data_IF_866663363646
#
_entry.id   IF_866663363646
#
_cell.length_a   1.000
_cell.length_b   1.000
_cell.length_c   1.000
_cell.angle_alpha   90.00
_cell.angle_beta   90.00
_cell.angle_gamma   90.00
#
_symmetry.space_group_name_H-M   'P 1'
#
loop_
_entity.id
_entity.type
_entity.pdbx_description
1 polymer ?
#
# COMPACT_ATOMS: atom_id res chain seq x y z
N UNK A 1 31.80 -3.15 0.23
CA UNK A 1 31.88 -3.35 1.43
C UNK A 1 30.64 -2.20 1.54
N UNK A 2 29.29 -2.57 1.24
CA UNK A 2 28.25 -1.84 1.31
C UNK A 2 27.38 -2.69 2.88
N UNK A 3 28.14 -2.99 3.54
CA UNK A 3 27.10 -3.62 4.69
C UNK A 3 27.29 -2.83 5.90
N UNK A 4 27.59 -1.55 6.11
CA UNK A 4 27.59 -0.93 7.17
C UNK A 4 26.50 0.47 7.43
N UNK A 5 26.02 0.29 6.52
CA UNK A 5 25.23 1.85 6.95
C UNK A 5 23.18 0.91 7.56
N UNK A 6 23.20 -0.10 7.23
CA UNK A 6 21.89 -0.86 7.86
C UNK A 6 22.10 -2.04 8.61
N UNK A 7 21.36 -1.35 9.81
CA UNK A 7 21.29 -2.58 10.89
C UNK A 7 20.40 -3.95 10.46
N UNK A 8 20.99 -5.03 11.06
CA UNK A 8 20.36 -5.86 10.78
C UNK A 8 19.08 -6.38 11.07
N UNK A 9 18.78 -5.43 12.09
CA UNK A 9 17.03 -5.27 11.97
C UNK A 9 16.38 -4.54 11.34
N UNK A 10 16.85 -3.86 10.25
CA UNK A 10 16.34 -3.20 9.01
C UNK A 10 15.33 -3.71 8.06
N UNK A 11 14.35 -3.05 8.30
CA UNK A 11 13.25 -3.94 7.24
C UNK A 11 13.53 -4.45 6.28
N UNK A 12 13.16 -5.10 5.70
CA UNK A 12 13.01 -5.55 3.99
C UNK A 12 11.88 -6.33 3.78
N UNK A 13 11.11 -6.31 2.94
CA UNK A 13 10.11 -7.08 2.53
C UNK A 13 10.32 -8.69 2.20
N UNK A 14 11.14 -9.43 1.88
CA UNK A 14 11.75 -10.25 0.98
C UNK A 14 11.30 -11.09 2.42
N UNK A 15 11.97 -10.81 3.86
CA UNK A 15 12.13 -11.33 4.80
C UNK A 15 11.14 -11.20 6.01
N UNK A 16 9.59 -11.22 4.98
CA UNK A 16 8.73 -11.01 5.41
C UNK A 16 8.01 -12.08 6.39
N UNK A 17 8.34 -13.30 5.46
CA UNK A 17 7.59 -14.40 6.22
C UNK A 17 8.60 -15.18 7.55
N UNK A 18 9.84 -14.84 7.84
CA UNK A 18 10.74 -14.90 9.07
C UNK A 18 10.03 -14.03 10.09
N UNK A 19 9.05 -12.76 9.92
CA UNK A 19 8.57 -12.05 11.18
C UNK A 19 7.53 -12.53 11.91
N UNK A 20 7.91 -12.28 13.45
CA UNK A 20 7.12 -12.93 14.00
C UNK A 20 6.34 -11.72 15.05
N UNK A 21 5.15 -11.37 14.52
CA UNK A 21 4.02 -10.70 15.19
C UNK A 21 3.63 -10.66 16.50
N UNK A 22 3.60 -9.79 17.16
CA UNK A 22 2.72 -9.96 18.38
C UNK A 22 1.12 -10.13 17.64
N UNK A 23 0.69 -10.79 19.15
CA UNK A 23 -0.98 -10.56 19.42
C UNK A 23 -1.48 -9.48 19.45
N UNK A 24 -2.70 -9.40 18.40
CA UNK A 24 -3.70 -8.31 18.57
C UNK A 24 -4.00 -7.94 20.26
N UNK A 25 -3.65 -6.74 21.17
CA UNK A 25 -4.49 -6.27 21.83
C UNK A 25 -5.64 -5.33 22.03
N UNK A 26 -6.76 -5.71 22.75
CA UNK A 26 -7.95 -4.97 23.00
C UNK A 26 -8.15 -3.69 22.29
N UNK A 27 -7.41 -2.68 22.79
CA UNK A 27 -7.35 -1.44 21.58
C UNK A 27 -7.25 -1.65 20.25
N UNK A 28 -6.29 -2.83 19.53
CA UNK A 28 -6.00 -2.64 18.41
C UNK A 28 -7.51 -3.53 18.31
N UNK A 29 -8.29 -4.43 18.46
CA UNK A 29 -9.64 -4.70 17.85
C UNK A 29 -10.36 -3.90 18.02
N UNK A 30 -10.52 -3.04 18.93
CA UNK A 30 -11.65 -1.70 18.87
C UNK A 30 -11.67 -0.69 17.56
N UNK A 31 -10.15 -0.62 17.14
CA UNK A 31 -9.79 -0.14 16.47
C UNK A 31 -10.37 -0.86 14.69
N UNK A 32 -10.23 -2.15 14.58
CA UNK A 32 -10.25 -3.31 13.66
C UNK A 32 -12.13 -3.21 13.17
N UNK A 33 -12.82 -2.76 14.44
CA UNK A 33 -13.94 -2.76 14.12
C UNK A 33 -14.97 -1.70 13.69
N UNK A 34 -14.15 -0.38 13.17
CA UNK A 34 -14.91 1.29 13.18
C UNK A 34 -13.42 1.38 12.09
N UNK A 35 -12.23 1.02 11.49
CA UNK A 35 -11.76 1.53 10.77
C UNK A 35 -11.12 0.88 9.53
N UNK A 36 -10.74 1.33 8.79
CA UNK A 36 -10.69 0.46 6.77
C UNK A 36 -9.12 0.10 7.59
N UNK A 37 -8.83 -1.36 7.19
CA UNK A 37 -7.47 -2.05 7.18
C UNK A 37 -6.87 -1.84 6.37
N UNK A 38 -5.43 -1.10 6.64
CA UNK A 38 -4.63 -0.55 5.10
C UNK A 38 -4.20 -2.19 4.84
N UNK A 39 -3.79 -3.07 3.47
CA UNK A 39 -2.82 -3.78 3.47
C UNK A 39 -1.09 -3.66 3.44
N UNK A 40 -0.77 -4.50 3.82
CA UNK A 40 1.02 -4.35 3.95
C UNK A 40 1.26 -4.92 2.40
N UNK A 41 1.42 -4.11 2.06
CA UNK A 41 1.39 -3.79 0.14
C UNK A 41 2.92 -5.64 -0.14
N UNK A 42 2.59 -6.15 -0.97
CA UNK A 42 3.16 -7.05 -1.72
C UNK A 42 4.23 -6.78 -2.42
N UNK A 43 3.39 -5.89 -3.57
CA UNK A 43 4.54 -5.67 -4.67
C UNK A 43 3.83 -4.02 -4.33
N UNK A 44 5.41 -3.29 -4.70
CA UNK A 44 4.91 -1.97 -4.62
C UNK A 44 4.19 -0.83 -5.73
N UNK A 45 3.57 -0.70 -6.01
CA UNK A 45 2.93 0.33 -7.20
C UNK A 45 3.84 1.47 -7.64
N UNK A 46 4.52 1.82 -6.71
CA UNK A 46 5.41 3.05 -7.01
C UNK A 46 5.11 4.08 -7.58
N UNK A 47 3.64 4.68 -6.91
CA UNK A 47 2.43 6.10 -7.18
C UNK A 47 2.89 6.46 -5.97
N UNK A 48 2.90 7.93 -6.01
CA UNK A 48 3.39 8.74 -4.98
C UNK A 48 1.72 9.33 -4.50
N UNK A 49 1.73 9.57 -3.27
CA UNK A 49 0.53 10.34 -3.00
C UNK A 49 0.86 11.64 -3.60
N UNK A 50 -0.36 12.29 -3.60
CA UNK A 50 -0.40 13.67 -3.88
C UNK A 50 0.00 14.79 -2.35
N UNK A 51 1.48 15.24 -2.80
CA UNK A 51 1.49 16.30 -2.16
C UNK A 51 1.24 17.40 -2.65
N UNK A 52 0.68 18.28 -1.20
CA UNK A 52 0.37 19.67 -1.20
C UNK A 52 1.94 19.87 -1.47
N UNK A 53 2.48 20.50 -2.22
CA UNK A 53 3.66 20.91 -2.45
C UNK A 53 3.46 22.50 -2.18
N UNK A 54 3.35 22.75 -0.92
CA UNK A 54 3.23 24.43 -0.60
C UNK A 54 4.20 25.19 -1.15
N UNK A 55 3.81 26.08 -1.71
CA UNK A 55 5.09 27.18 -1.60
C UNK A 55 6.34 27.04 -1.27
N UNK A 56 6.54 27.24 -0.43
CA UNK A 56 7.31 27.11 0.89
C UNK A 56 8.14 25.78 0.91
N UNK A 57 8.34 24.80 0.23
CA UNK A 57 9.13 23.71 0.27
C UNK A 57 10.15 23.96 -1.27
N UNK A 58 9.56 24.84 -1.76
CA UNK A 58 10.41 25.24 -3.06
C UNK A 58 11.82 26.14 -2.65
N UNK A 59 11.56 26.91 -1.15
CA UNK A 59 11.79 28.49 -0.73
C UNK A 59 12.65 28.15 0.39
N UNK A 60 12.69 26.99 1.11
CA UNK A 60 13.26 26.34 2.14
C UNK A 60 14.77 25.71 1.96
N UNK A 61 15.72 26.97 2.21
CA UNK A 61 17.04 26.55 2.29
C UNK A 61 16.92 25.46 3.18
N UNK A 62 15.94 24.77 4.33
CA UNK A 62 15.92 23.72 5.08
C UNK A 62 15.90 22.33 4.59
N UNK A 63 15.34 22.41 3.43
CA UNK A 63 15.55 21.19 2.82
C UNK A 63 16.56 20.33 2.50
N UNK A 64 16.88 19.79 3.59
CA UNK A 64 18.84 18.72 3.36
C UNK A 64 19.81 19.11 4.39
N UNK A 65 19.17 20.03 5.22
CA UNK A 65 20.25 19.79 6.77
C UNK A 65 19.82 18.78 8.07
N UNK A 66 20.97 18.21 8.28
CA UNK A 66 20.56 17.26 9.48
C UNK A 66 19.84 17.80 10.33
N UNK A 67 18.77 17.47 10.42
CA UNK A 67 17.68 18.38 11.39
C UNK A 67 16.15 18.39 10.48
N UNK A 68 16.12 18.33 9.33
CA UNK A 68 15.07 18.38 8.94
C UNK A 68 14.03 17.37 9.42
N UNK A 69 12.52 17.47 9.76
CA UNK A 69 11.58 16.55 9.79
C UNK A 69 11.66 15.47 8.91
N UNK A 70 11.74 14.98 7.49
CA UNK A 70 12.23 14.12 6.62
C UNK A 70 13.75 13.65 6.25
N UNK A 71 14.15 12.83 6.83
CA UNK A 71 15.40 12.82 6.10
C UNK A 71 15.62 10.98 5.72
N UNK A 72 16.93 10.67 5.02
CA UNK A 72 16.95 9.41 4.81
C UNK A 72 17.01 8.34 5.52
N UNK A 73 17.17 8.65 6.58
CA UNK A 73 17.84 7.77 8.06
C UNK A 73 16.37 7.88 9.01
N UNK A 74 15.46 8.42 8.65
CA UNK A 74 14.40 9.27 9.83
C UNK A 74 13.60 9.97 9.38
N UNK A 75 12.09 9.74 9.13
CA UNK A 75 10.90 10.01 9.33
C UNK A 75 10.50 10.56 10.99
N UNK A 76 10.63 11.89 11.35
CA UNK A 76 10.38 12.27 12.25
C UNK A 76 8.63 12.68 12.56
N UNK A 77 7.89 12.65 13.55
CA UNK A 77 6.92 12.33 13.96
C UNK A 77 6.53 13.64 14.92
N UNK A 78 6.20 14.98 14.34
CA UNK A 78 6.60 15.97 15.23
C UNK A 78 5.15 16.32 15.96
N UNK A 79 5.01 16.28 17.61
CA UNK A 79 3.83 17.07 18.34
C UNK A 79 4.22 18.22 17.84
N UNK A 80 2.62 18.90 17.91
CA UNK A 80 2.78 20.24 18.53
C UNK A 80 2.49 20.04 19.75
N UNK A 81 3.12 21.41 20.93
CA UNK A 81 3.18 20.79 22.20
C UNK A 81 1.66 21.35 22.31
N UNK A 82 1.07 20.83 23.33
CA UNK A 82 -0.35 20.93 23.58
C UNK A 82 -0.39 22.68 24.46
N UNK A 83 0.31 23.83 24.94
CA UNK A 83 0.25 24.72 24.86
C UNK A 83 0.56 25.91 23.45
N UNK A 84 1.59 25.32 22.87
CA UNK A 84 1.69 26.15 21.88
C UNK A 84 0.86 25.89 20.98
N UNK A 85 -0.24 24.63 20.57
CA UNK A 85 -1.47 24.78 19.84
C UNK A 85 -2.74 25.69 20.27
N UNK A 86 -2.74 25.90 21.83
CA UNK A 86 -3.72 26.84 22.72
C UNK A 86 -2.94 28.69 22.03
N UNK A 87 -1.83 28.38 22.52
CA UNK A 87 -1.39 29.89 21.67
C UNK A 87 -1.33 30.39 20.24
N UNK A 88 -1.44 29.19 19.56
CA UNK A 88 -1.76 29.22 17.58
C UNK A 88 -3.49 29.35 17.70
N UNK A 89 -3.97 28.86 18.07
CA UNK A 89 -5.69 28.65 18.31
C UNK A 89 -6.18 30.35 18.71
N UNK A 90 -5.15 30.84 19.87
CA UNK A 90 -5.16 32.39 20.22
C UNK A 90 -4.67 33.03 19.46
N UNK A 91 -3.61 32.97 18.86
CA UNK A 91 -3.52 34.13 17.91
C UNK A 91 -4.04 34.05 16.66
N UNK A 92 -3.90 32.91 16.05
CA UNK A 92 -5.06 32.62 14.95
C UNK A 92 -6.50 33.04 14.57
N UNK A 93 -7.15 33.15 15.91
CA UNK A 93 -8.18 33.40 16.16
C UNK A 93 -8.26 34.63 16.88
N UNK A 94 -7.79 35.44 17.16
CA UNK A 94 -7.32 36.19 17.91
C UNK A 94 -7.81 37.76 16.81
N UNK A 95 -7.51 37.09 15.40
CA UNK A 95 -7.53 38.02 14.23
C UNK A 95 -9.40 37.64 14.07
N UNK A 96 -9.98 36.65 13.92
CA UNK A 96 -11.06 36.80 13.73
C UNK A 96 -12.19 37.31 15.15
N UNK A 97 -11.68 37.10 16.20
CA UNK A 97 -12.10 37.82 17.36
C UNK A 97 -11.88 39.55 17.10
N UNK A 98 -11.03 40.21 16.76
CA UNK A 98 -10.60 41.42 16.82
C UNK A 98 -11.71 42.14 15.06
N UNK A 99 -11.83 41.04 14.44
CA UNK A 99 -13.18 41.13 13.36
C UNK A 99 -14.66 41.58 14.13
N UNK A 100 -14.71 40.63 14.71
CA UNK A 100 -16.10 40.51 15.72
C UNK A 100 -16.26 41.39 16.50
N UNK A 101 -15.48 42.32 17.35
CA UNK A 101 -15.36 43.29 18.45
C UNK A 101 -15.03 44.64 17.18
N UNK A 102 -14.20 44.67 16.22
CA UNK A 102 -14.93 45.57 15.50
C UNK A 102 -16.03 46.02 14.68
N UNK A 103 -16.98 44.44 14.54
CA UNK A 103 -18.57 44.92 13.99
C UNK A 103 -19.29 44.90 15.28
N UNK A 104 -18.87 44.33 16.44
CA UNK A 104 -19.85 44.87 17.41
C UNK A 104 -19.53 46.46 18.38
N UNK A 105 -18.44 46.70 17.71
CA UNK A 105 -18.17 48.40 18.14
C UNK A 105 -18.96 49.37 17.01
N UNK A 106 -18.75 48.79 15.75
CA UNK A 106 -19.50 49.46 14.91
C UNK A 106 -21.32 49.40 15.08
N UNK A 107 -21.95 48.34 14.75
CA UNK A 107 -22.75 48.46 15.48
C UNK A 107 -23.24 49.78 16.96
N UNK A 108 -22.22 49.29 18.05
CA UNK A 108 -22.47 49.97 19.41
C UNK A 108 -22.61 51.35 18.80
N UNK A 109 -21.44 51.92 18.21
CA UNK A 109 -21.61 53.14 17.56
C UNK A 109 -22.57 53.59 16.46
N UNK A 110 -22.92 53.05 16.05
CA UNK A 110 -24.67 52.86 15.14
C UNK A 110 -25.68 53.23 16.26
N UNK A 111 -25.66 52.81 17.22
CA UNK A 111 -26.20 52.51 18.56
C UNK A 111 -27.17 54.10 18.76
N UNK A 112 -26.40 55.31 19.05
CA UNK A 112 -27.03 56.56 19.41
C UNK A 112 -27.97 57.16 17.94
N UNK A 113 -27.64 56.49 16.63
CA UNK A 113 -28.39 57.12 16.31
C UNK A 113 -30.10 56.86 16.01
N UNK A 114 -30.37 55.89 17.24
CA UNK A 114 -31.65 55.60 17.35
C UNK A 114 -31.97 56.80 18.44
N UNK A 115 -33.41 57.21 18.12
CA UNK A 115 -34.14 58.30 18.47
C UNK A 115 -34.00 58.73 20.03
N UNK A 116 -33.27 59.58 20.94
CA UNK A 116 -32.67 59.92 22.43
C UNK A 116 -31.34 59.58 23.06
N UNK A 117 -30.55 59.63 22.58
CA UNK A 117 -29.26 59.74 22.57
C UNK A 117 -28.51 61.34 22.23
N UNK A 118 -28.23 62.13 23.25
CA UNK A 118 -27.17 63.19 22.89
C UNK A 118 -26.00 62.80 23.41
N UNK A 119 -24.91 62.99 22.24
CA UNK A 119 -23.59 62.14 22.06
C UNK A 119 -22.72 63.68 21.78
N UNK A 120 -21.76 63.40 22.65
CA UNK A 120 -20.25 64.93 22.63
C UNK A 120 -19.43 64.31 21.64
N UNK A 121 -18.46 65.31 20.68
CA UNK A 121 -17.39 65.10 19.65
C UNK A 121 -16.37 64.01 20.15
N UNK A 122 -16.20 64.09 21.54
CA UNK A 122 -15.38 63.44 22.17
C UNK A 122 -15.69 61.81 22.30
N UNK A 123 -16.99 61.47 22.61
CA UNK A 123 -17.46 60.42 22.83
C UNK A 123 -17.35 59.45 21.52
N UNK A 124 -17.67 60.13 20.30
CA UNK A 124 -17.22 59.66 18.98
C UNK A 124 -15.96 59.49 18.56
N UNK A 125 -15.15 60.40 19.10
CA UNK A 125 -13.01 60.12 18.77
C UNK A 125 -12.87 59.01 19.89
N UNK A 126 -13.08 58.75 20.96
CA UNK A 126 -13.19 57.62 21.82
C UNK A 126 -13.35 56.08 21.18
N UNK A 127 -14.86 56.31 20.59
CA UNK A 127 -15.05 54.91 19.64
C UNK A 127 -14.14 54.68 18.39
N UNK A 128 -14.00 55.69 17.38
CA UNK A 128 -13.16 55.74 16.63
C UNK A 128 -11.52 54.39 17.02
N UNK A 129 -11.10 55.63 18.33
CA UNK A 129 -9.74 55.28 18.65
C UNK A 129 -9.89 53.55 19.04
N UNK A 130 -11.17 53.45 19.86
CA UNK A 130 -11.01 51.89 20.53
C UNK A 130 -11.25 50.73 19.23
N UNK A 131 -12.00 51.28 18.00
CA UNK A 131 -12.36 51.11 16.94
C UNK A 131 -11.08 50.46 16.13
N UNK A 132 -9.86 51.64 15.84
CA UNK A 132 -9.06 51.69 15.10
C UNK A 132 -7.65 50.52 16.21
N UNK A 133 -7.76 50.62 17.72
CA UNK A 133 -7.02 50.00 18.13
C UNK A 133 -7.21 48.55 18.36
N UNK A 134 -8.21 47.81 17.96
CA UNK A 134 -8.63 46.70 18.10
C UNK A 134 -8.58 45.65 16.85
N UNK A 135 -8.63 47.19 15.31
CA UNK A 135 -8.37 46.59 13.98
C UNK A 135 -6.81 46.40 14.16
N UNK A 136 -6.28 47.41 14.59
CA UNK A 136 -4.57 47.25 14.89
C UNK A 136 -3.94 45.94 15.58
N UNK A 137 -4.72 45.72 16.82
CA UNK A 137 -4.27 44.40 17.46
C UNK A 137 -4.57 43.38 16.66
N UNK A 138 -5.73 43.32 16.15
CA UNK A 138 -5.82 42.27 15.16
C UNK A 138 -5.06 41.74 14.18
N UNK A 139 -4.26 42.66 13.17
CA UNK A 139 -3.25 42.30 12.26
C UNK A 139 -1.68 42.90 13.04
N UNK A 140 -1.45 42.34 14.57
CA UNK A 140 -0.81 42.21 15.02
C UNK A 140 -0.85 40.80 15.28
N UNK A 141 -2.09 40.66 16.22
CA UNK A 141 -1.99 38.93 16.24
C UNK A 141 -1.75 38.22 14.56
N UNK A 142 -2.81 38.49 13.70
CA UNK A 142 -2.17 37.77 12.24
C UNK A 142 -0.69 37.68 11.89
N UNK A 143 0.18 39.06 12.39
CA UNK A 143 1.45 39.05 12.08
C UNK A 143 2.56 38.11 12.42
N UNK A 144 2.08 38.22 13.67
CA UNK A 144 2.69 37.22 14.64
C UNK A 144 2.11 35.82 14.64
N UNK A 145 1.04 35.65 14.42
CA UNK A 145 0.75 34.29 13.62
C UNK A 145 1.74 33.83 12.36
N UNK A 146 1.32 34.30 11.67
CA UNK A 146 2.04 34.10 10.13
C UNK A 146 3.90 34.27 10.39
N UNK A 147 4.14 34.66 11.13
CA UNK A 147 5.59 34.70 11.93
C UNK A 147 6.23 33.53 12.34
N UNK A 148 5.39 33.27 13.39
CA UNK A 148 5.23 31.97 13.81
C UNK A 148 5.05 30.63 12.71
N UNK A 149 4.22 30.55 12.24
CA UNK A 149 4.36 29.63 10.97
C UNK A 149 5.16 29.27 10.25
N UNK A 150 6.31 30.19 9.88
CA UNK A 150 7.45 30.81 9.43
C UNK A 150 8.86 29.82 10.10
N UNK A 151 8.17 29.88 11.91
CA UNK A 151 9.71 29.49 12.32
C UNK A 151 8.94 28.19 13.31
N UNK A 152 8.50 26.85 13.07
CA UNK A 152 8.17 25.60 12.92
C UNK A 152 8.69 25.16 14.33
N UNK A 153 10.07 25.77 14.67
CA UNK A 153 11.00 25.46 15.61
C UNK A 153 10.68 26.03 16.61
N UNK A 154 9.88 26.93 17.39
CA UNK A 154 9.94 27.58 18.20
C UNK A 154 8.37 26.85 18.86
N UNK A 155 7.67 26.16 18.35
CA UNK A 155 6.87 25.40 19.01
C UNK A 155 6.69 24.11 18.55
N UNK A 156 6.97 23.50 17.58
CA UNK A 156 7.25 21.71 17.58
C UNK A 156 8.64 21.91 17.98
N UNK A 157 8.53 21.04 18.70
CA UNK A 157 9.98 20.16 19.80
C UNK A 157 10.05 18.83 19.29
N UNK A 158 11.11 18.00 18.59
CA UNK A 158 11.32 17.12 18.23
C UNK A 158 11.50 16.50 19.55
N UNK A 159 10.59 15.44 19.70
CA UNK A 159 11.02 14.61 20.72
C UNK A 159 11.24 13.28 20.66
N UNK A 160 12.47 12.82 19.46
CA UNK A 160 13.22 11.74 19.31
C UNK A 160 12.36 10.44 18.80
N UNK A 161 10.84 10.79 18.71
CA UNK A 161 10.03 9.93 18.07
C UNK A 161 10.16 10.30 16.46
N UNK A 162 9.27 8.86 15.62
CA UNK A 162 9.65 8.66 14.27
C UNK A 162 10.03 7.58 13.80
N UNK A 163 9.89 7.33 12.13
CA UNK A 163 9.98 5.94 11.65
C UNK A 163 11.44 6.14 11.38
N UNK A 164 12.17 4.99 11.75
CA UNK A 164 14.10 4.75 11.41
C UNK A 164 13.93 4.11 10.42
N UNK A 165 14.13 4.44 9.20
CA UNK A 165 14.58 3.26 7.67
C UNK A 165 16.14 2.59 8.25
N UNK A 166 17.09 2.68 9.17
CA UNK A 166 18.49 2.34 9.37
C UNK A 166 18.21 1.08 9.92
N UNK A 167 17.29 1.01 11.25
CA UNK A 167 17.11 0.45 11.79
C UNK A 167 16.11 -0.76 11.60
N UNK A 168 14.89 -0.47 10.89
CA UNK A 168 13.48 -0.98 10.85
C UNK A 168 12.95 -0.43 12.45
N UNK A 169 13.58 0.10 12.94
CA UNK A 169 12.59 0.47 14.24
C UNK A 169 11.81 1.99 14.35
N UNK A 170 10.40 1.95 14.67
CA UNK A 170 9.76 2.83 15.30
C UNK A 170 10.11 2.99 16.88
N UNK A 171 9.82 4.61 17.40
CA UNK A 171 10.70 5.27 18.25
C UNK A 171 9.33 5.70 18.94
N UNK A 172 8.60 5.82 20.17
CA UNK A 172 7.50 6.63 20.63
C UNK A 172 8.41 7.38 22.09
N UNK A 173 7.81 8.35 21.84
CA UNK A 173 8.10 8.99 23.27
C UNK A 173 6.86 8.92 24.50
N UNK A 174 7.47 8.23 25.52
CA UNK A 174 6.67 7.75 26.49
C UNK A 174 7.42 8.84 27.59
N UNK A 175 6.16 8.46 29.05
CA UNK A 175 6.28 9.52 29.86
C UNK A 175 7.83 9.11 30.65
N UNK A 176 8.22 8.21 30.32
CA UNK A 176 9.43 7.67 30.98
C UNK A 176 10.97 7.26 29.83
N UNK A 177 10.65 8.03 28.82
CA UNK A 177 11.50 8.21 28.03
C UNK A 177 11.13 7.73 26.49
N UNK A 178 12.32 7.04 26.03
CA UNK A 178 11.99 6.70 24.42
C UNK A 178 11.76 5.17 24.41
N UNK A 179 10.80 4.63 23.87
CA UNK A 179 10.90 3.12 23.31
C UNK A 179 10.80 3.08 22.08
N UNK A 180 11.43 1.78 22.22
CA UNK A 180 11.15 1.54 20.63
C UNK A 180 11.06 -0.21 19.79
N UNK A 181 10.62 -0.22 19.09
CA UNK A 181 9.17 -1.03 18.71
C UNK A 181 9.75 -1.29 17.12
N UNK A 182 9.53 -2.82 16.84
CA UNK A 182 10.06 -2.81 15.34
C UNK A 182 8.58 -2.45 14.50
N UNK A 183 9.24 -1.88 13.42
CA UNK A 183 7.63 -0.95 12.78
C UNK A 183 6.56 -2.58 12.31
N UNK A 184 7.42 -3.66 11.77
CA UNK A 184 6.40 -4.77 11.10
C UNK A 184 5.39 -5.00 12.84
N UNK A 185 5.68 -4.72 13.82
CA UNK A 185 4.78 -4.29 14.91
C UNK A 185 3.27 -3.47 14.71
N UNK A 186 3.08 -2.63 13.94
CA UNK A 186 2.20 -1.90 13.42
C UNK A 186 1.30 -1.92 12.31
N UNK A 187 -0.04 -2.27 12.47
CA UNK A 187 -0.71 -1.82 10.93
C UNK A 187 -1.31 -0.30 10.43
N UNK A 188 -1.50 -0.39 9.91
CA UNK A 188 -2.51 0.91 9.08
C UNK A 188 -3.47 0.56 9.03
N UNK A 189 -4.72 1.97 9.29
CA UNK A 189 -5.95 2.12 9.02
C UNK A 189 -6.47 3.76 8.61
N UNK A 190 -7.64 3.46 8.21
CA UNK A 190 -8.04 4.63 7.82
C UNK A 190 -9.16 4.70 8.95
N UNK A 191 -9.11 6.01 9.68
CA UNK A 191 -9.93 5.89 10.48
C UNK A 191 -10.56 7.71 9.85
N UNK A 192 -12.27 7.45 10.78
CA UNK A 192 -13.25 8.08 10.52
C UNK A 192 -13.18 9.46 11.40
N UNK A 193 -12.69 10.44 11.50
CA UNK A 193 -12.70 11.42 12.68
C UNK A 193 -14.25 12.74 11.97
N UNK A 194 -14.61 12.81 13.32
CA UNK A 194 -16.02 13.89 13.01
C UNK A 194 -15.29 15.07 14.25
N UNK A 195 -16.00 15.84 13.49
CA UNK A 195 -15.02 17.31 14.51
C UNK A 195 -16.34 17.28 15.25
N UNK A 196 -17.09 17.48 16.53
CA UNK A 196 -17.58 17.67 17.36
C UNK A 196 -18.35 18.97 17.17
N UNK A 197 -17.67 19.90 16.91
CA UNK A 197 -17.88 21.71 16.50
C UNK A 197 -18.77 21.75 15.43
N UNK A 198 -17.57 21.51 14.20
CA UNK A 198 -18.53 21.71 12.98
C UNK A 198 -19.14 20.78 12.54
N UNK A 199 -19.12 19.48 12.95
CA UNK A 199 -19.87 18.46 11.87
C UNK A 199 -19.56 17.50 11.25
N UNK A 200 -17.94 18.26 10.70
CA UNK A 200 -17.35 18.03 9.01
C UNK A 200 -16.42 16.66 9.74
N UNK A 201 -16.80 16.04 8.83
CA UNK A 201 -16.03 14.11 8.70
C UNK A 201 -14.69 14.82 8.13
N UNK A 202 -13.34 13.90 8.17
CA UNK A 202 -12.35 14.01 8.00
C UNK A 202 -11.57 12.45 8.36
N UNK A 203 -10.93 11.67 7.51
CA UNK A 203 -10.03 10.99 7.47
C UNK A 203 -9.02 11.15 7.41
N UNK A 204 -8.18 10.22 8.59
CA UNK A 204 -6.80 10.32 8.99
C UNK A 204 -6.08 9.23 8.76
N UNK A 205 -4.61 8.83 8.31
CA UNK A 205 -3.95 7.63 8.69
C UNK A 205 -3.55 7.16 9.57
N UNK A 206 -3.91 6.24 10.25
CA UNK A 206 -3.57 6.22 11.88
C UNK A 206 -2.95 4.33 11.60
N UNK A 207 -1.63 4.93 11.82
CA UNK A 207 -0.58 3.63 11.97
C UNK A 207 -0.43 2.82 13.95
N UNK A 208 -1.12 2.13 14.05
CA UNK A 208 -1.54 1.51 15.36
C UNK A 208 -0.65 0.29 15.77
N UNK A 209 -0.09 0.03 16.67
CA UNK A 209 1.04 -0.99 17.21
C UNK A 209 -0.16 -2.03 17.70
N UNK A 210 0.02 -3.70 17.50
CA UNK A 210 -1.37 -4.36 17.45
C UNK A 210 -1.50 -4.42 18.88
N UNK A 211 -0.17 -4.97 19.76
CA UNK A 211 -0.47 -4.84 21.43
C UNK A 211 -0.54 -3.94 21.94
N UNK A 212 0.33 -2.86 21.87
CA UNK A 212 0.93 -2.01 22.81
C UNK A 212 -0.30 -0.65 22.07
N UNK A 213 -0.71 0.53 23.24
CA UNK A 213 -1.42 1.70 23.52
C UNK A 213 -0.65 2.58 22.74
N UNK A 214 -0.23 2.67 21.82
CA UNK A 214 0.63 3.18 20.79
C UNK A 214 -0.09 3.41 19.35
N UNK A 215 -0.60 4.94 18.84
CA UNK A 215 -0.79 5.25 17.54
C UNK A 215 -0.47 6.23 17.18
N UNK A 216 0.21 6.70 15.90
CA UNK A 216 0.57 7.75 14.96
C UNK A 216 -0.76 7.74 14.25
N UNK A 217 -0.82 9.68 14.60
CA UNK A 217 -1.75 10.07 13.20
C UNK A 217 -0.85 10.87 12.30
N UNK A 218 -0.59 10.21 10.94
CA UNK A 218 0.10 10.81 9.79
C UNK A 218 -0.75 11.84 8.98
N UNK A 219 -0.38 13.03 8.60
CA UNK A 219 -0.08 13.49 7.47
C UNK A 219 0.39 13.66 6.77
N UNK A 220 0.84 13.07 5.53
CA UNK A 220 2.05 12.74 4.90
C UNK A 220 1.95 13.60 3.39
N UNK A 221 0.41 13.99 3.17
CA UNK A 221 0.23 14.68 1.78
C UNK A 221 -0.05 16.32 2.21
N UNK A 222 0.31 16.78 3.38
CA UNK A 222 -0.64 17.92 3.92
C UNK A 222 -1.58 18.67 3.73
N UNK A 223 -2.43 18.01 3.11
CA UNK A 223 -4.25 18.52 3.01
C UNK A 223 -5.04 18.13 4.10
N UNK A 224 -5.49 19.13 4.30
CA UNK A 224 -6.82 18.92 5.05
C UNK A 224 -8.35 17.68 5.14
N UNK A 225 -7.87 17.77 3.91
CA UNK A 225 -8.87 16.47 3.78
C UNK A 225 -8.98 15.45 2.61
N UNK A 226 -7.71 14.73 3.15
CA UNK A 226 -7.33 13.19 2.33
C UNK A 226 -8.50 12.41 1.97
N UNK A 227 -8.54 11.91 0.72
CA UNK A 227 -9.46 10.61 0.16
C UNK A 227 -8.54 9.50 0.96
N UNK A 228 -9.89 8.47 1.00
CA UNK A 228 -9.24 7.43 1.41
C UNK A 228 -8.39 6.68 0.65
N UNK A 229 -8.17 6.70 -0.95
CA UNK A 229 -6.93 6.60 -1.49
C UNK A 229 -5.71 7.08 -0.99
N UNK A 230 -5.72 8.20 -1.51
CA UNK A 230 -4.65 9.34 -0.73
C UNK A 230 -3.96 7.85 0.80
N UNK A 231 -4.59 7.68 1.72
CA UNK A 231 -4.23 6.94 2.74
C UNK A 231 -3.66 5.67 2.55
N UNK A 232 -4.14 4.79 1.00
CA UNK A 232 -3.28 3.69 1.15
C UNK A 232 -1.49 3.94 0.40
N UNK A 233 -1.62 5.00 -0.57
CA UNK A 233 -0.74 5.51 -1.03
C UNK A 233 0.47 6.36 0.05
N UNK A 234 0.20 7.21 1.01
CA UNK A 234 0.61 7.36 1.88
C UNK A 234 1.03 6.23 2.72
N UNK A 235 0.49 5.02 2.83
CA UNK A 235 0.73 4.17 3.77
C UNK A 235 2.09 3.27 2.92
N UNK A 236 1.83 2.85 1.63
CA UNK A 236 2.55 2.99 0.77
C UNK A 236 3.79 3.00 0.58
N UNK A 237 3.78 4.52 0.51
CA UNK A 237 4.72 5.28 0.96
C UNK A 237 5.90 5.20 1.94
N UNK A 238 4.88 5.20 3.04
CA UNK A 238 5.75 4.88 4.43
C UNK A 238 6.52 3.37 4.01
N UNK A 239 5.76 2.47 3.72
CA UNK A 239 6.64 1.12 3.63
C UNK A 239 7.54 0.95 3.23
N UNK A 240 8.11 1.75 1.70
CA UNK A 240 8.86 1.81 0.76
C UNK A 240 10.06 2.75 1.70
N UNK A 241 9.52 3.74 2.48
CA UNK A 241 10.50 4.61 3.11
C UNK A 241 11.35 3.84 4.00
N UNK A 242 10.42 3.01 4.75
CA UNK A 242 10.44 1.98 5.95
C UNK A 242 11.55 0.62 5.30
N UNK A 243 11.16 0.39 3.98
CA UNK A 243 11.75 -1.21 3.17
C UNK A 243 13.16 -0.65 2.83
N UNK A 244 14.42 -1.45 2.96
CA UNK A 244 16.04 -0.96 3.02
C UNK A 244 16.40 -1.59 1.57
N UNK A 245 15.16 -2.99 1.41
CA UNK A 245 15.46 -3.48 -0.42
C UNK A 245 14.61 -2.28 -1.45
N UNK A 246 13.71 -1.45 -0.84
CA UNK A 246 13.45 -0.33 -2.40
C UNK A 246 14.31 1.46 -2.06
N UNK A 247 13.92 1.61 -3.51
CA UNK A 247 14.83 3.42 -2.87
C UNK A 247 13.62 3.93 -2.34
N UNK A 248 14.67 5.20 -1.99
CA UNK A 248 13.50 6.50 -1.51
C UNK A 248 12.02 6.51 -1.96
N UNK A 249 11.34 6.90 -1.93
CA UNK A 249 10.01 7.32 -2.11
C UNK A 249 10.90 8.88 -3.29
N UNK A 250 10.04 8.76 -4.15
CA UNK A 250 10.46 10.26 -5.21
C UNK A 250 9.54 11.40 -5.22
N UNK A 251 10.26 11.78 -3.92
CA UNK A 251 9.09 13.09 -3.41
C UNK A 251 10.12 14.15 -2.87
N UNK A 252 9.75 15.72 -3.44
CA UNK A 252 10.62 16.74 -3.44
C UNK A 252 11.61 16.62 -2.26
N UNK A 253 11.12 16.41 -0.81
CA UNK A 253 11.99 16.56 0.58
C UNK A 253 12.56 15.32 0.71
N UNK A 254 12.57 14.79 -0.12
CA UNK A 254 13.67 13.33 0.25
C UNK A 254 15.37 13.51 -0.97
N UNK A 255 14.86 14.60 -1.76
CA UNK A 255 15.53 14.93 -3.25
C UNK A 255 17.15 15.11 -2.32
N UNK A 256 17.43 16.12 -1.15
CA UNK A 256 18.19 16.07 -1.35
C UNK A 256 19.13 14.88 -0.68
N UNK A 257 18.54 14.02 0.28
CA UNK A 257 19.49 12.45 0.43
C UNK A 257 19.18 11.59 -0.29
N UNK A 258 18.84 11.94 -1.44
CA UNK A 258 18.49 9.88 -2.36
C UNK A 258 19.69 9.56 -2.65
N UNK A 259 20.87 10.74 -2.63
CA UNK A 259 22.67 10.29 -2.99
C UNK A 259 23.29 9.71 -1.97
N UNK A 260 22.50 9.89 -0.95
CA UNK A 260 23.26 9.26 0.56
C UNK A 260 22.73 7.84 1.19
N UNK A 261 21.20 7.80 0.53
CA UNK A 261 20.54 6.53 0.82
C UNK A 261 21.60 5.52 -0.44
N UNK A 262 22.48 4.45 0.36
CA UNK A 262 23.10 3.63 -0.83
C UNK A 262 22.11 2.85 -1.64
N UNK A 263 20.78 2.14 -1.06
CA UNK A 263 19.57 1.15 -2.02
C UNK A 263 19.02 2.32 -3.06
N UNK A 264 18.77 3.69 -3.00
CA UNK A 264 18.04 5.07 -3.58
C UNK A 264 19.47 5.23 -4.55
N UNK A 265 20.66 5.14 -4.40
CA UNK A 265 21.99 6.10 -4.91
C UNK A 265 21.98 5.21 -6.03
N UNK A 266 22.07 3.46 -5.58
CA UNK A 266 22.35 2.32 -6.61
C UNK A 266 21.21 2.13 -8.04
N UNK A 267 20.25 2.64 -7.26
CA UNK A 267 18.94 2.55 -7.98
C UNK A 267 18.63 3.71 -9.06
N UNK A 268 18.78 4.91 -8.70
CA UNK A 268 19.31 6.14 -9.18
C UNK A 268 20.36 6.32 -10.50
N UNK A 269 21.42 5.88 -10.19
CA UNK A 269 22.21 5.30 -10.85
C UNK A 269 22.19 4.46 -12.00
N UNK A 270 21.58 3.60 -11.62
CA UNK A 270 20.86 2.07 -12.92
C UNK A 270 19.99 2.91 -13.97
N UNK A 271 18.97 3.53 -13.07
CA UNK A 271 17.64 4.63 -14.24
C UNK A 271 17.97 5.93 -14.57
N UNK A 272 19.52 6.24 -14.49
CA UNK A 272 20.13 7.65 -15.02
C UNK A 272 19.30 8.56 -14.52
N UNK A 273 18.62 9.03 -13.45
CA UNK A 273 17.69 9.76 -12.76
C UNK A 273 18.93 11.14 -12.67
N UNK A 274 18.73 11.97 -12.72
CA UNK A 274 19.38 13.42 -12.36
C UNK A 274 19.16 13.94 -10.50
N UNK A 275 19.71 14.37 -10.03
CA UNK A 275 19.71 14.26 -8.56
C UNK A 275 19.42 15.94 -8.81
N UNK A 276 18.73 16.52 -9.47
CA UNK A 276 18.17 17.64 -9.02
C UNK A 276 16.92 17.83 -9.65
N UNK A 277 16.18 16.93 -10.09
CA UNK A 277 14.57 16.76 -11.00
C UNK A 277 13.88 17.35 -10.47
N UNK A 278 13.39 17.38 -8.83
CA UNK A 278 12.53 18.50 -8.86
C UNK A 278 13.08 19.39 -8.40
N UNK A 279 14.27 20.03 -8.08
CA UNK A 279 14.66 21.63 -8.17
C UNK A 279 14.41 21.97 -9.41
N UNK A 280 14.34 21.40 -10.61
CA UNK A 280 14.47 22.05 -11.82
C UNK A 280 12.69 22.08 -12.41
N UNK A 281 12.15 21.36 -11.74
CA UNK A 281 10.60 21.13 -11.92
C UNK A 281 9.59 22.25 -11.52
N UNK A 282 9.27 22.78 -12.52
CA UNK A 282 8.73 24.25 -12.05
C UNK A 282 6.88 23.61 -11.42
N UNK A 283 6.42 24.69 -10.11
CA UNK A 283 5.77 24.40 -9.64
C UNK A 283 4.22 24.79 -10.26
N UNK A 284 3.86 25.24 -11.10
CA UNK A 284 2.65 25.01 -12.01
C UNK A 284 3.17 23.87 -13.39
N UNK A 285 3.94 23.58 -13.41
CA UNK A 285 3.83 22.38 -14.04
C UNK A 285 3.57 21.20 -13.69
N UNK A 286 4.30 20.99 -11.99
CA UNK A 286 3.90 19.71 -10.98
C UNK A 286 2.03 19.91 -10.76
N UNK A 287 1.42 20.70 -10.36
CA UNK A 287 -0.05 21.08 -10.02
C UNK A 287 -0.48 20.36 -11.55
N UNK A 288 -0.05 20.66 -12.72
CA UNK A 288 -1.31 20.33 -13.66
C UNK A 288 -1.26 19.19 -14.19
N UNK A 289 0.05 18.88 -14.81
CA UNK A 289 0.18 17.58 -15.04
C UNK A 289 0.86 16.31 -14.74
N UNK A 290 1.70 16.47 -12.68
CA UNK A 290 1.65 15.74 -12.09
C UNK A 290 0.29 15.07 -11.44
N UNK A 291 -0.40 16.41 -10.66
CA UNK A 291 -1.31 16.29 -10.03
C UNK A 291 -2.37 15.37 -10.92
N UNK A 292 -2.58 15.65 -11.85
CA UNK A 292 -4.03 15.29 -13.04
C UNK A 292 -3.75 14.18 -13.25
N UNK A 293 -2.39 13.85 -13.70
CA UNK A 293 -2.07 12.29 -13.65
C UNK A 293 -1.72 11.42 -12.66
N UNK A 294 -1.64 11.56 -11.51
CA UNK A 294 -1.80 10.90 -9.98
C UNK A 294 -3.19 10.34 -9.89
N UNK A 295 -3.66 12.25 -9.68
CA UNK A 295 -5.14 11.73 -9.79
C UNK A 295 -5.94 10.88 -10.46
N UNK A 296 -5.52 10.84 -11.53
CA UNK A 296 -5.85 9.58 -12.43
C UNK A 296 -5.64 8.52 -12.20
N UNK A 297 -4.38 8.10 -12.30
CA UNK A 297 -3.77 6.93 -11.52
C UNK A 297 -4.49 6.72 -10.09
N UNK A 298 -4.46 7.50 -9.37
CA UNK A 298 -5.02 6.88 -7.98
C UNK A 298 -6.54 6.45 -8.08
N UNK A 299 -7.53 6.98 -9.46
CA UNK A 299 -8.68 6.66 -9.36
C UNK A 299 -9.13 5.16 -10.13
N UNK A 300 -8.39 4.95 -11.19
CA UNK A 300 -8.39 3.98 -11.79
C UNK A 300 -7.74 2.61 -10.94
N UNK A 301 -7.06 2.80 -10.19
CA UNK A 301 -6.50 1.93 -9.35
C UNK A 301 -7.75 1.09 -8.17
N UNK A 302 -7.83 -0.59 -8.06
CA UNK A 302 -8.69 -0.86 -7.34
C UNK A 302 -8.00 -1.36 -5.95
N UNK A 303 -7.87 -0.58 -5.03
CA UNK A 303 -7.57 -0.39 -3.89
C UNK A 303 -7.81 -1.51 -2.86
N UNK A 304 -9.61 -1.94 -2.90
CA UNK A 304 -9.85 -2.93 -2.31
C UNK A 304 -9.61 -4.40 -2.24
N UNK A 305 -8.94 -4.97 -3.39
CA UNK A 305 -8.84 -6.07 -3.81
C UNK A 305 -7.07 -6.38 -3.71
N UNK A 306 -6.37 -5.58 -2.91
CA UNK A 306 -4.94 -5.67 -2.39
C UNK A 306 -4.78 -6.70 -1.45
N UNK A 307 -4.02 -7.67 -1.69
CA UNK A 307 -3.44 -9.00 -0.70
C UNK A 307 -2.48 -8.29 0.51
N UNK A 308 -3.24 -8.48 1.45
CA UNK A 308 -2.05 -8.00 2.61
C UNK A 308 -0.66 -9.53 2.93
N UNK A 309 0.52 -8.45 2.96
CA UNK A 309 1.25 -9.31 3.13
C UNK A 309 1.59 -10.13 4.67
N UNK A 310 0.60 -10.10 5.21
CA UNK A 310 0.38 -10.35 6.82
C UNK A 310 -0.64 -11.16 7.18
N UNK A 311 -1.23 -10.61 6.09
CA UNK A 311 -3.12 -12.08 6.22
C UNK A 311 -2.61 -12.91 6.68
N UNK A 312 -3.09 -13.88 7.48
CA UNK A 312 -2.92 -15.19 8.48
C UNK A 312 -3.62 -16.16 7.33
N UNK A 313 -4.15 -15.51 6.97
CA UNK A 313 -4.88 -16.75 5.40
C UNK A 313 -4.04 -16.65 4.46
N UNK A 314 -3.27 -15.88 3.90
CA UNK A 314 -2.64 -15.88 2.86
C UNK A 314 -1.07 -16.24 3.31
N UNK A 315 -0.80 -16.46 4.71
CA UNK A 315 0.71 -16.80 5.33
C UNK A 315 0.28 -18.39 5.28
N UNK A 316 -1.18 -18.93 5.90
CA UNK A 316 -1.54 -20.37 6.02
C UNK A 316 -2.07 -20.84 4.95
N UNK A 317 -2.25 -20.36 3.89
CA UNK A 317 -1.97 -21.09 2.61
C UNK A 317 -0.81 -20.99 1.74
N UNK A 318 -0.05 -19.89 2.11
CA UNK A 318 1.61 -20.59 1.53
C UNK A 318 1.98 -21.16 2.90
N UNK A 319 1.99 -21.47 3.63
CA UNK A 319 2.40 -22.27 4.78
C UNK A 319 2.01 -23.80 4.26
N UNK A 320 0.91 -23.99 4.18
CA UNK A 320 0.09 -25.60 3.56
C UNK A 320 0.41 -25.44 2.02
N UNK A 321 0.47 -24.35 0.90
CA UNK A 321 1.40 -24.74 -0.23
C UNK A 321 2.80 -25.36 0.30
N UNK A 322 3.70 -24.68 0.83
CA UNK A 322 5.09 -25.32 1.04
C UNK A 322 4.96 -26.28 2.12
N UNK A 323 4.35 -26.83 2.76
CA UNK A 323 4.12 -28.17 3.22
C UNK A 323 4.00 -28.65 2.22
N UNK A 324 2.53 -29.07 1.34
CA UNK A 324 2.09 -29.31 0.69
C UNK A 324 3.40 -29.65 -0.65
N UNK A 325 4.17 -28.93 -0.70
CA UNK A 325 5.49 -29.18 -2.01
C UNK A 325 6.44 -29.57 -1.27
N UNK A 326 6.62 -29.66 -0.16
CA UNK A 326 7.92 -30.43 0.63
C UNK A 326 7.62 -32.45 0.33
N UNK A 327 6.24 -32.28 1.21
CA UNK A 327 5.71 -33.67 0.95
C UNK A 327 5.88 -34.07 -0.64
N UNK A 328 5.22 -33.40 -1.72
CA UNK A 328 5.42 -33.75 -2.95
C UNK A 328 6.47 -33.78 -3.39
N UNK A 329 7.52 -33.19 -3.22
CA UNK A 329 8.56 -33.76 -3.04
C UNK A 329 9.75 -34.87 -2.99
N UNK A 330 9.10 -35.05 -1.36
CA UNK A 330 9.56 -36.28 -0.42
C UNK A 330 9.24 -37.40 -1.15
N UNK A 331 7.82 -37.33 -1.60
CA UNK A 331 7.30 -38.16 -2.60
C UNK A 331 7.50 -38.71 -4.15
N UNK A 332 7.99 -37.54 -4.10
CA UNK A 332 9.19 -38.16 -5.50
C UNK A 332 10.04 -38.25 -5.40
N UNK A 333 10.40 -38.23 -4.57
CA UNK A 333 12.72 -38.67 -3.87
C UNK A 333 12.31 -40.34 -3.40
N UNK A 334 10.93 -40.60 -3.06
CA UNK A 334 11.03 -41.58 -2.30
C UNK A 334 10.23 -43.23 -3.03
N UNK A 335 9.82 -42.66 -4.45
CA UNK A 335 9.89 -43.47 -5.59
C UNK A 335 8.09 -43.73 -5.68
N UNK A 336 7.53 -43.09 -4.42
CA UNK A 336 5.58 -43.29 -4.23
C UNK A 336 4.99 -42.58 -5.47
N UNK A 337 5.44 -41.67 -5.65
CA UNK A 337 5.06 -40.86 -7.06
C UNK A 337 5.72 -40.65 -7.96
N UNK A 338 5.44 -41.06 -9.45
CA UNK A 338 6.36 -41.49 -10.54
C UNK A 338 6.39 -39.79 -11.07
N UNK A 339 5.56 -38.55 -11.01
CA UNK A 339 5.38 -37.59 -11.54
C UNK A 339 5.44 -36.47 -10.94
N UNK A 340 5.85 -35.37 -10.93
CA UNK A 340 6.00 -33.82 -10.33
C UNK A 340 4.70 -33.49 -10.00
N UNK A 341 3.83 -32.92 -9.17
CA UNK A 341 2.73 -32.50 -8.68
C UNK A 341 2.81 -31.40 -9.55
N UNK A 342 3.54 -30.36 -9.47
CA UNK A 342 3.50 -28.92 -10.06
C UNK A 342 3.10 -29.28 -11.70
N UNK A 343 4.11 -30.05 -12.18
CA UNK A 343 4.21 -30.79 -13.66
C UNK A 343 2.45 -30.96 -14.18
N UNK A 344 1.80 -32.24 -13.07
CA UNK A 344 0.98 -32.68 -13.59
C UNK A 344 -0.47 -31.55 -12.94
N UNK A 345 0.02 -30.37 -12.47
CA UNK A 345 -1.20 -29.37 -12.37
C UNK A 345 -1.24 -28.26 -13.89
N UNK A 346 -0.14 -28.09 -14.04
CA UNK A 346 0.24 -27.26 -15.19
C UNK A 346 0.36 -28.09 -16.23
N UNK A 347 0.24 -29.23 -16.68
CA UNK A 347 0.00 -29.96 -17.24
C UNK A 347 -1.76 -30.24 -17.88
N UNK A 348 -2.43 -29.69 -16.95
CA UNK A 348 -3.97 -29.92 -16.46
C UNK A 348 -4.28 -28.26 -17.31
N UNK A 349 -3.43 -27.53 -16.99
CA UNK A 349 -4.04 -26.12 -16.87
C UNK A 349 -3.78 -25.54 -18.40
N UNK A 350 -2.39 -25.64 -18.39
CA UNK A 350 -1.12 -25.03 -19.65
C UNK A 350 -1.37 -26.61 -20.63
N UNK A 351 -2.53 -26.31 -21.74
CA UNK A 351 -2.58 -26.94 -22.93
C UNK A 351 -1.95 -28.44 -23.79
N UNK A 352 -2.85 -29.34 -24.22
CA UNK A 352 -2.14 -29.58 -25.39
C UNK A 352 -1.04 -30.25 -25.57
N UNK A 353 0.14 -30.09 -25.38
CA UNK A 353 1.67 -30.07 -25.36
C UNK A 353 2.91 -30.15 -24.07
N UNK A 354 3.28 -31.19 -23.30
CA UNK A 354 4.37 -30.55 -22.72
C UNK A 354 5.80 -30.24 -23.20
N UNK A 355 6.20 -29.22 -23.21
CA UNK A 355 7.66 -28.63 -23.27
C UNK A 355 8.35 -29.44 -23.35
N UNK A 356 8.83 -29.91 -22.06
CA UNK A 356 9.82 -30.74 -22.28
C UNK A 356 9.97 -32.64 -22.95
N UNK A 357 8.67 -32.66 -24.00
CA UNK A 357 8.78 -34.22 -24.40
C UNK A 357 7.99 -33.47 -25.56
N UNK A 358 7.57 -32.80 -26.00
CA UNK A 358 6.70 -32.38 -26.89
C UNK A 358 5.17 -33.47 -27.66
N UNK A 359 4.73 -34.23 -26.17
CA UNK A 359 3.66 -34.77 -26.58
C UNK A 359 2.40 -34.45 -26.63
N UNK A 360 1.68 -34.52 -27.52
CA UNK A 360 -0.02 -33.72 -27.44
C UNK A 360 -0.90 -34.71 -27.24
N UNK A 361 -1.35 -34.25 -26.52
CA UNK A 361 -2.84 -35.03 -26.02
C UNK A 361 -4.63 -34.95 -26.83
N UNK A 362 -4.74 -35.46 -27.70
CA UNK A 362 -5.79 -35.70 -28.50
C UNK A 362 -7.50 -35.93 -27.83
N UNK A 363 -8.34 -35.07 -28.13
CA UNK A 363 -9.42 -34.76 -27.16
C UNK A 363 -10.16 -35.80 -27.47
N UNK A 364 -10.45 -36.24 -25.68
CA UNK A 364 -12.50 -37.00 -26.09
C UNK A 364 -13.02 -35.90 -26.91
N UNK A 365 -14.34 -36.52 -27.26
CA UNK A 365 -15.48 -36.54 -26.92
C UNK A 365 -16.53 -36.78 -27.18
N UNK A 366 -17.76 -37.39 -26.17
CA UNK A 366 -18.64 -37.88 -26.93
C UNK A 366 -19.74 -36.70 -27.12
N UNK A 367 -19.55 -35.88 -27.50
CA UNK A 367 -20.40 -34.53 -27.76
C UNK A 367 -19.65 -34.47 -29.42
N UNK A 368 -18.35 -34.55 -29.44
CA UNK A 368 -17.66 -34.70 -30.73
C UNK A 368 -16.66 -35.65 -31.37
N UNK A 369 -16.37 -36.82 -30.85
CA UNK A 369 -16.73 -38.30 -31.63
C UNK A 369 -17.06 -38.94 -32.93
N UNK A 370 -17.32 -38.76 -33.56
CA UNK A 370 -17.93 -39.10 -34.63
C UNK A 370 -18.05 -40.69 -35.29
N UNK A 371 -16.79 -41.28 -34.69
CA UNK A 371 -16.17 -42.76 -35.04
C UNK A 371 -15.99 -43.63 -33.92
N UNK A 372 -16.22 -44.75 -34.13
CA UNK A 372 -16.02 -45.57 -32.54
C UNK A 372 -14.99 -45.98 -32.35
N UNK A 373 -14.24 -46.68 -31.38
CA UNK A 373 -13.71 -47.66 -31.31
C UNK A 373 -13.36 -48.76 -32.43
N UNK A 374 -14.36 -49.89 -31.93
CA UNK A 374 -14.44 -50.71 -33.70
C UNK A 374 -14.19 -50.81 -34.82
N UNK A 375 -14.55 -49.32 -34.90
CA UNK A 375 -14.68 -48.60 -36.29
C UNK A 375 -13.00 -48.29 -36.94
N UNK A 376 -11.89 -47.97 -35.68
CA UNK A 376 -10.83 -47.39 -35.73
C UNK A 376 -9.67 -48.57 -35.99
N UNK A 377 -10.00 -49.46 -35.45
CA UNK A 377 -9.57 -50.89 -35.25
C UNK A 377 -9.93 -52.06 -36.55
N UNK A 378 -11.17 -51.46 -37.04
CA UNK A 378 -11.22 -52.18 -38.50
C UNK A 378 -10.44 -51.19 -39.72
N UNK A 379 -10.43 -50.26 -39.70
CA UNK A 379 -9.93 -49.31 -40.40
C UNK A 379 -8.14 -49.65 -40.02
N UNK A 380 -7.76 -49.92 -38.91
CA UNK A 380 -6.41 -50.69 -38.87
C UNK A 380 -5.36 -49.11 -37.88
N UNK A 381 -6.48 -48.29 -37.70
CA UNK A 381 -5.73 -47.18 -37.12
C UNK A 381 -5.80 -47.42 -35.66
N UNK A 382 -4.46 -47.53 -35.43
CA UNK A 382 -3.88 -48.32 -33.87
C UNK A 382 -3.68 -47.19 -33.44
N UNK A 383 -3.40 -45.98 -33.57
CA UNK A 383 -3.41 -44.84 -33.09
C UNK A 383 -4.71 -44.42 -32.43
N UNK A 384 -5.74 -44.24 -33.23
CA UNK A 384 -7.07 -43.89 -32.79
C UNK A 384 -7.47 -44.78 -31.96
N UNK A 385 -7.03 -46.07 -32.25
CA UNK A 385 -7.90 -47.12 -31.02
C UNK A 385 -7.22 -46.85 -29.48
N UNK A 386 -5.35 -47.07 -29.86
CA UNK A 386 -4.63 -46.43 -28.54
C UNK A 386 -5.40 -45.15 -27.99
N UNK A 387 -5.83 -44.59 -28.80
CA UNK A 387 -6.19 -42.93 -27.69
C UNK A 387 -7.21 -43.40 -27.03
N UNK A 388 -9.02 -44.23 -27.72
CA UNK A 388 -9.60 -44.73 -26.89
C UNK A 388 -9.42 -45.35 -25.57
N UNK A 389 -8.35 -46.47 -25.65
CA UNK A 389 -7.81 -47.19 -24.76
C UNK A 389 -7.09 -46.37 -23.15
N UNK A 390 -6.15 -45.58 -23.61
CA UNK A 390 -6.36 -44.61 -23.07
C UNK A 390 -6.84 -43.50 -22.14
N UNK A 391 -7.91 -43.35 -22.62
CA UNK A 391 -9.08 -42.80 -22.41
C UNK A 391 -10.27 -43.88 -21.76
N UNK A 392 -10.26 -44.64 -21.43
CA UNK A 392 -10.77 -45.95 -20.70
C UNK A 392 -11.66 -46.59 -21.32
N UNK A 393 -12.00 -46.64 -22.40
CA UNK A 393 -12.41 -47.62 -22.98
C UNK A 393 -12.31 -48.34 -23.20
N UNK A 394 -13.44 -49.88 -22.92
CA UNK A 394 -13.32 -51.21 -22.44
C UNK A 394 -13.03 -52.07 -23.66
N UNK A 395 -11.55 -52.61 -23.91
CA UNK A 395 -11.20 -53.73 -24.99
C UNK A 395 -11.39 -54.79 -24.68
N UNK A 396 -12.60 -55.15 -23.96
CA UNK A 396 -13.49 -56.64 -23.93
C UNK A 396 -14.80 -56.40 -24.62
N UNK A 397 -15.38 -54.92 -24.96
CA UNK A 397 -16.91 -54.52 -25.16
C UNK A 397 -16.77 -55.06 -26.77
N UNK A 398 -18.09 -55.84 -26.92
CA UNK A 398 -18.21 -56.20 -28.54
C UNK A 398 -18.83 -55.49 -29.08
N UNK A 399 -18.60 -55.51 -30.55
CA UNK A 399 -19.60 -54.58 -31.20
C UNK A 399 -21.57 -55.17 -31.64
N UNK A 400 -22.13 -54.44 -32.04
CA UNK A 400 -23.19 -54.64 -32.54
C UNK A 400 -23.14 -56.04 -33.77
N UNK A 401 -22.24 -56.61 -33.85
CA UNK A 401 -21.76 -57.53 -34.52
C UNK A 401 -21.55 -58.88 -33.62
N UNK A 402 -21.35 -58.97 -32.23
CA UNK A 402 -21.00 -59.36 -31.58
C UNK A 402 -19.08 -59.58 -31.21
N UNK A 403 -18.59 -58.85 -32.36
CA UNK A 403 -17.04 -59.08 -32.50
C UNK A 403 -16.57 -58.44 -31.12
N UNK A 404 -15.50 -58.79 -30.49
CA UNK A 404 -14.57 -57.93 -29.90
C UNK A 404 -13.30 -57.53 -30.18
N UNK A 405 -12.87 -55.85 -29.80
CA UNK A 405 -11.95 -55.68 -30.12
C UNK A 405 -10.89 -56.40 -30.66
N UNK A 406 -10.27 -57.16 -29.95
CA UNK A 406 -9.27 -58.43 -30.33
C UNK A 406 -9.34 -59.17 -31.74
N UNK A 407 -10.41 -59.64 -31.98
CA UNK A 407 -10.85 -60.47 -33.02
C UNK A 407 -10.95 -59.75 -34.39
N UNK A 408 -11.52 -58.84 -34.01
CA UNK A 408 -11.34 -57.50 -34.95
C UNK A 408 -9.89 -56.89 -35.28
N UNK A 409 -9.32 -56.84 -34.49
CA UNK A 409 -7.79 -56.80 -34.99
C UNK A 409 -7.17 -57.75 -35.42
N UNK A 410 -7.09 -59.49 -34.95
CA UNK A 410 -6.65 -61.03 -35.56
C UNK A 410 -7.45 -60.79 -36.99
N UNK A 411 -8.70 -61.01 -37.51
CA UNK A 411 -9.11 -61.21 -38.59
C UNK A 411 -8.87 -59.93 -39.55
N UNK A 412 -7.85 -58.77 -39.43
CA UNK A 412 -7.30 -58.18 -40.20
C UNK A 412 -5.80 -59.05 -40.54
N UNK A 413 -5.17 -59.50 -39.30
CA UNK A 413 -3.81 -59.80 -39.47
C UNK A 413 -2.76 -58.42 -38.76
N UNK A 414 -3.39 -58.17 -37.91
CA UNK A 414 -2.45 -57.01 -37.70
C UNK A 414 -2.16 -56.90 -36.17
N UNK A 415 -0.64 -57.41 -36.30
CA UNK A 415 -0.52 -58.09 -34.94
C UNK A 415 -0.04 -56.56 -34.07
N UNK A 416 0.26 -56.11 -34.52
CA UNK A 416 0.63 -53.96 -34.02
C UNK A 416 -0.74 -53.99 -32.60
N UNK A 417 -1.96 -54.10 -33.53
CA UNK A 417 -3.32 -53.86 -33.05
C UNK A 417 -3.74 -54.87 -31.91
N UNK A 418 -3.27 -56.25 -32.18
CA UNK A 418 -3.30 -57.03 -31.37
C UNK A 418 -2.72 -57.34 -29.49
N UNK A 419 -1.27 -56.86 -30.48
CA UNK A 419 -0.90 -56.40 -28.88
C UNK A 419 -0.63 -55.22 -28.19
N UNK A 420 -1.61 -54.00 -28.83
CA UNK A 420 -2.01 -52.91 -28.19
C UNK A 420 -3.17 -53.64 -27.58
N UNK A 421 -4.00 -54.04 -27.90
CA UNK A 421 -5.02 -54.31 -26.99
C UNK A 421 -4.78 -55.23 -25.86
N UNK A 422 -3.84 -56.43 -26.16
CA UNK A 422 -3.77 -57.21 -25.33
C UNK A 422 -2.86 -56.42 -23.96
N UNK A 423 -2.23 -55.42 -24.23
CA UNK A 423 -1.81 -54.31 -23.12
C UNK A 423 -2.52 -54.01 -22.31
N UNK A 424 -3.80 -53.14 -22.97
CA UNK A 424 -4.84 -52.60 -22.24
C UNK A 424 -5.82 -53.65 -21.79
N UNK A 425 -5.57 -54.66 -21.24
CA UNK A 425 -6.12 -56.11 -20.88
C UNK A 425 -7.61 -56.63 -22.14
N UNK A 426 -7.37 -56.56 -22.81
CA UNK A 426 -8.38 -57.21 -23.90
C UNK A 426 -7.94 -58.49 -24.31
N UNK A 427 -7.71 -59.42 -23.43
CA UNK A 427 -7.72 -60.96 -23.61
C UNK A 427 -8.82 -61.38 -24.29
#
# INVERSE_FOLDING_TARGET
>A
MLDEQYSATAWQQDKASQVKRPETGLRYATWSKGSIKLPWSQNYTNIEPYQYIADHIYDSEEVGEEGSSWSHTRLQYTGVKGYTAFVMNFLGGGYIYSMIALLALVVFSISPYFPNAEHDFRDMLLDISIIGGVFCLGFLFRYIFSYLEKHPEWFATDNGDGFFRQTGMVKVKKRFGLVSYPFTDFDAFVDLHVDSTSGQTYTNLAVVHRSQKVVFYLNLTGELQATPQQHYLCWEMLQRFMDVSQSLPDIPQLEPFRPLDPTTAAHDKAKGRKADKWKKMSPKWFEQRVAKKLKKAQTRFNWEDIPDLFDQRTQQQKQQQALKAEQDAAALKSGKVKRCPSCKELVAKLAASCEHCGYQINQYDASQFVMTLHQAIVQGDWALAKQHFEHGADAKSPNGNGETPLQLAQKRGDQLMVDLILQYGGE
#
